data_IF_074633461235
#
_entry.id   IF_074633461235
#
_cell.length_a   1.000
_cell.length_b   1.000
_cell.length_c   1.000
_cell.angle_alpha   90.00
_cell.angle_beta   90.00
_cell.angle_gamma   90.00
#
_symmetry.space_group_name_H-M   'P 1'
#
loop_
_entity.id
_entity.type
_entity.pdbx_description
1 polymer ?
#
# COMPACT_ATOMS: atom_id res chain seq x y z
N UNK A 1 -26.29 -8.74 13.40
CA UNK A 1 -25.58 -8.39 14.73
C UNK A 1 -24.42 -9.41 14.54
N UNK A 2 -23.46 -9.42 15.32
CA UNK A 2 -21.96 -10.11 15.76
C UNK A 2 -22.36 -10.61 16.89
N UNK A 3 -22.26 -11.94 17.20
CA UNK A 3 -22.42 -13.04 17.96
C UNK A 3 -21.05 -13.55 18.33
N UNK A 4 -20.88 -13.54 19.66
CA UNK A 4 -19.89 -13.27 21.09
C UNK A 4 -19.51 -14.60 21.21
N UNK A 5 -18.44 -15.36 20.86
CA UNK A 5 -17.97 -17.00 20.58
C UNK A 5 -16.77 -17.02 21.62
N UNK A 6 -16.32 -16.35 22.32
CA UNK A 6 -15.39 -16.67 23.44
C UNK A 6 -15.73 -15.30 24.22
N UNK A 7 -15.69 -15.04 25.31
CA UNK A 7 -15.12 -14.26 26.53
C UNK A 7 -13.66 -13.87 26.64
N UNK A 8 -12.95 -12.88 26.28
CA UNK A 8 -11.46 -12.97 26.73
C UNK A 8 -11.35 -11.21 27.57
N UNK A 9 -12.01 -10.56 27.39
CA UNK A 9 -11.53 -9.22 27.62
C UNK A 9 -10.00 -8.55 27.75
N UNK A 10 -9.99 -8.94 26.50
CA UNK A 10 -8.27 -8.55 26.29
C UNK A 10 -8.30 -6.87 25.94
N UNK A 11 -7.45 -6.24 26.65
CA UNK A 11 -7.23 -4.81 26.99
C UNK A 11 -5.93 -4.41 25.57
N UNK A 12 -6.51 -3.43 24.67
CA UNK A 12 -5.83 -3.47 23.55
C UNK A 12 -4.64 -2.08 24.14
N UNK A 13 -3.97 -2.16 24.10
CA UNK A 13 -2.48 -1.03 24.24
C UNK A 13 -2.03 -0.30 23.11
N UNK A 14 -1.79 0.64 23.00
CA UNK A 14 -1.45 1.28 21.88
C UNK A 14 0.19 0.89 21.12
N UNK A 15 0.08 1.54 19.61
CA UNK A 15 1.04 0.69 19.13
C UNK A 15 1.42 -1.08 18.58
N UNK A 16 0.09 -1.45 19.25
CA UNK A 16 -0.14 -3.14 18.79
C UNK A 16 -1.22 -3.27 17.95
N UNK A 17 -1.29 -3.59 17.43
CA UNK A 17 -2.13 -4.61 16.36
C UNK A 17 -2.23 -6.17 16.99
N UNK A 18 -4.16 -5.80 17.53
CA UNK A 18 -4.57 -7.61 18.18
C UNK A 18 -5.63 -8.30 16.89
N UNK A 19 -5.31 -9.59 16.66
CA UNK A 19 -5.73 -10.03 15.84
C UNK A 19 -5.85 -12.15 16.43
N UNK A 20 -7.00 -12.52 15.70
CA UNK A 20 -7.09 -14.12 15.39
C UNK A 20 -6.07 -14.86 15.04
N UNK A 21 -5.54 -15.48 15.64
CA UNK A 21 -4.50 -16.48 14.45
C UNK A 21 -4.72 -17.94 14.04
N UNK A 22 -4.10 -18.39 13.70
CA UNK A 22 -5.02 -19.63 12.87
C UNK A 22 -4.99 -20.49 13.90
N UNK A 23 -4.79 -20.94 14.90
CA UNK A 23 -4.82 -21.60 16.02
C UNK A 23 -6.39 -21.23 16.84
N UNK A 24 -6.80 -20.05 16.50
CA UNK A 24 -8.14 -19.71 17.10
C UNK A 24 -7.65 -18.97 17.85
N UNK A 25 -6.68 -17.87 18.38
CA UNK A 25 -6.18 -17.34 19.74
C UNK A 25 -6.47 -16.24 19.37
N UNK A 26 -6.60 -15.25 20.54
CA UNK A 26 -6.14 -14.15 20.37
C UNK A 26 -4.61 -13.43 20.39
N UNK A 27 -3.71 -13.05 19.39
CA UNK A 27 -2.63 -12.43 19.78
C UNK A 27 -2.17 -11.02 19.53
N UNK A 28 -1.34 -10.31 20.13
CA UNK A 28 -1.36 -9.28 19.69
C UNK A 28 0.32 -9.38 18.67
N UNK A 29 0.56 -8.16 17.82
CA UNK A 29 2.20 -8.04 16.93
C UNK A 29 2.19 -5.92 17.19
N UNK A 30 3.24 -6.18 17.05
CA UNK A 30 4.02 -4.65 17.20
C UNK A 30 3.64 -3.94 15.47
N UNK A 31 2.99 -2.61 15.54
CA UNK A 31 2.32 -2.28 14.24
C UNK A 31 3.50 -1.47 13.08
N UNK A 32 3.39 -2.18 12.42
CA UNK A 32 4.71 -1.41 11.28
C UNK A 32 4.03 0.19 10.96
N UNK A 33 4.42 1.21 11.44
CA UNK A 33 4.45 2.84 10.91
C UNK A 33 5.26 2.94 10.23
N UNK A 34 4.93 3.78 8.67
CA UNK A 34 5.59 4.43 8.54
C UNK A 34 6.78 3.96 6.98
N UNK A 35 6.37 3.20 6.40
CA UNK A 35 7.52 2.81 5.40
C UNK A 35 8.09 1.46 5.62
N UNK A 36 8.30 0.89 6.68
CA UNK A 36 9.26 0.17 7.22
C UNK A 36 9.05 -1.35 7.04
N UNK A 37 9.55 -2.26 6.91
CA UNK A 37 9.29 -3.45 5.99
C UNK A 37 8.18 -4.30 6.70
N UNK A 38 7.43 -4.51 6.03
CA UNK A 38 5.93 -5.43 6.70
C UNK A 38 7.22 -6.90 6.64
N UNK A 39 8.20 -7.13 7.89
CA UNK A 39 8.29 -8.39 7.65
C UNK A 39 7.27 -8.94 9.26
N UNK A 40 7.56 -10.60 9.05
CA UNK A 40 6.92 -11.29 10.27
C UNK A 40 7.09 -10.95 12.17
N UNK A 41 6.66 -9.79 11.80
CA UNK A 41 6.93 -9.25 13.38
C UNK A 41 6.42 -10.39 14.30
N UNK A 42 7.49 -10.62 15.30
CA UNK A 42 6.83 -11.66 16.22
C UNK A 42 5.57 -11.11 17.14
N UNK A 43 5.09 -12.19 17.07
CA UNK A 43 3.41 -12.20 17.77
C UNK A 43 3.12 -12.73 18.99
N UNK A 44 3.05 -12.15 19.71
CA UNK A 44 2.65 -12.95 21.50
C UNK A 44 0.83 -13.56 21.35
N UNK A 45 1.27 -14.36 22.18
CA UNK A 45 -0.37 -14.66 22.51
C UNK A 45 -0.72 -14.39 23.46
N UNK A 46 -1.83 -13.65 23.69
CA UNK A 46 -2.47 -13.05 24.76
C UNK A 46 -3.66 -13.50 25.34
N UNK A 47 -4.16 -14.12 24.76
CA UNK A 47 -5.83 -15.07 25.24
C UNK A 47 -5.40 -16.47 24.78
N UNK A 48 -5.51 -17.39 25.08
CA UNK A 48 -5.87 -19.08 24.33
C UNK A 48 -7.51 -19.19 24.22
N UNK A 49 -7.87 -19.05 23.22
CA UNK A 49 -9.20 -19.29 22.87
C UNK A 49 -9.91 -20.64 22.00
N UNK A 50 -9.12 -21.34 21.88
CA UNK A 50 -9.39 -22.58 20.82
C UNK A 50 -10.21 -22.15 19.76
N UNK A 51 -10.56 -20.92 19.26
CA UNK A 51 -11.64 -21.13 18.73
C UNK A 51 -11.63 -21.92 16.80
N UNK A 52 -12.54 -22.54 16.60
CA UNK A 52 -12.84 -23.48 15.53
C UNK A 52 -13.09 -22.16 14.30
N UNK A 53 -12.65 -21.47 13.00
CA UNK A 53 -13.11 -20.70 12.20
C UNK A 53 -14.26 -21.06 11.52
N UNK A 54 -15.14 -20.67 11.19
CA UNK A 54 -16.75 -21.26 10.55
C UNK A 54 -16.47 -20.70 8.91
N UNK A 55 -16.07 -21.60 7.64
CA UNK A 55 -16.47 -20.59 6.57
C UNK A 55 -18.01 -19.79 6.46
N UNK A 56 -17.96 -18.81 6.02
CA UNK A 56 -18.51 -17.81 5.45
C UNK A 56 -18.45 -17.06 6.89
N UNK A 57 -18.24 -16.77 8.15
CA UNK A 57 -17.49 -15.59 8.85
C UNK A 57 -16.64 -15.31 8.89
N UNK A 58 -16.52 -13.80 9.40
CA UNK A 58 -15.70 -13.16 9.85
C UNK A 58 -15.25 -12.98 11.34
N UNK A 59 -13.96 -13.18 11.72
CA UNK A 59 -14.07 -13.46 13.38
C UNK A 59 -12.67 -12.31 13.34
N UNK A 60 -13.29 -11.56 14.82
CA UNK A 60 -12.72 -10.08 15.20
C UNK A 60 -12.72 -10.08 17.07
N UNK A 61 -11.89 -8.85 17.23
CA UNK A 61 -11.79 -8.40 18.79
C UNK A 61 -13.31 -7.11 18.46
N UNK A 62 -14.15 -7.41 19.49
CA UNK A 62 -15.26 -6.44 19.49
C UNK A 62 -14.64 -5.40 20.45
N UNK A 63 -15.38 -4.36 20.57
CA UNK A 63 -15.08 -3.08 21.64
C UNK A 63 -14.51 -3.32 23.26
N UNK A 64 -15.01 -4.63 23.81
CA UNK A 64 -14.91 -5.44 25.05
C UNK A 64 -13.85 -5.97 25.31
N UNK A 65 -13.12 -6.26 24.09
CA UNK A 65 -11.78 -7.41 24.05
C UNK A 65 -12.29 -8.72 24.36
N UNK A 66 -13.58 -9.11 23.49
CA UNK A 66 -13.87 -10.23 23.25
C UNK A 66 -13.62 -11.09 21.87
N UNK A 67 -13.95 -12.26 21.51
CA UNK A 67 -13.77 -12.79 20.27
C UNK A 67 -15.23 -13.05 19.58
N UNK A 68 -15.80 -12.46 18.89
CA UNK A 68 -17.29 -12.34 17.88
C UNK A 68 -16.63 -12.52 16.55
N UNK A 69 -18.09 -13.22 15.93
CA UNK A 69 -18.36 -13.79 14.80
C UNK A 69 -19.44 -12.69 13.82
N UNK A 70 -19.30 -12.47 12.48
CA UNK A 70 -20.64 -12.11 11.80
C UNK A 70 -20.54 -12.64 10.22
N UNK A 71 -21.06 -12.73 9.75
CA UNK A 71 -21.67 -13.53 8.43
C UNK A 71 -21.12 -12.48 7.61
N UNK A 72 -20.29 -12.88 6.60
CA UNK A 72 -19.29 -12.24 5.65
C UNK A 72 -20.81 -12.01 4.54
N UNK A 73 -20.58 -10.91 4.35
CA UNK A 73 -21.46 -10.29 2.89
C UNK A 73 -20.40 -10.22 1.93
N UNK A 74 -20.31 -11.35 1.29
CA UNK A 74 -19.54 -11.91 0.02
C UNK A 74 -20.71 -11.28 -1.15
N UNK A 75 -20.56 -10.28 -1.66
CA UNK A 75 -21.23 -9.45 -2.79
C UNK A 75 -21.58 -8.43 -2.42
N UNK A 76 -20.69 -7.57 -2.26
CA UNK A 76 -20.90 -5.66 -2.75
C UNK A 76 -22.20 -5.57 -3.75
N UNK A 77 -23.40 -5.13 -3.94
CA UNK A 77 -23.78 -4.72 -5.01
C UNK A 77 -23.00 -3.72 -5.62
N UNK A 78 -22.92 -4.22 -6.68
CA UNK A 78 -22.18 -3.63 -7.72
C UNK A 78 -22.20 -1.72 -7.97
N UNK A 79 -22.20 -1.33 -7.43
CA UNK A 79 -21.98 0.27 -7.15
C UNK A 79 -22.31 0.49 -8.81
N UNK A 80 -23.20 0.90 -9.28
CA UNK A 80 -22.96 1.52 -10.82
C UNK A 80 -22.28 2.39 -11.48
N UNK A 81 -21.08 2.05 -12.21
CA UNK A 81 -19.84 3.20 -12.13
C UNK A 81 -20.55 4.09 -12.88
N UNK A 82 -20.43 5.20 -11.97
CA UNK A 82 -21.20 6.44 -13.21
C UNK A 82 -20.08 6.56 -14.05
N UNK A 83 -20.70 6.51 -14.97
CA UNK A 83 -20.42 6.75 -16.83
C UNK A 83 -19.66 8.18 -16.58
N UNK A 84 -17.98 7.56 -16.84
CA UNK A 84 -16.74 8.50 -17.07
C UNK A 84 -16.97 9.99 -18.31
N UNK A 85 -17.90 10.87 -18.15
CA UNK A 85 -18.39 11.72 -19.37
C UNK A 85 -17.08 11.50 -20.17
N UNK A 86 -17.01 11.11 -21.45
CA UNK A 86 -15.91 11.32 -22.31
C UNK A 86 -15.11 12.53 -22.80
N UNK A 87 -14.40 12.64 -22.35
CA UNK A 87 -13.94 13.63 -22.60
C UNK A 87 -13.40 14.16 -24.07
N UNK A 88 -14.59 15.14 -24.95
CA UNK A 88 -14.11 15.02 -26.10
C UNK A 88 -12.71 16.07 -26.51
N UNK A 89 -12.34 15.00 -27.35
CA UNK A 89 -11.08 15.77 -27.96
C UNK A 89 -11.09 16.92 -28.55
N UNK A 90 -10.64 17.94 -28.10
CA UNK A 90 -10.49 18.80 -28.75
C UNK A 90 -9.97 19.50 -29.87
N UNK A 91 -10.32 19.26 -30.97
CA UNK A 91 -10.10 19.10 -32.65
C UNK A 91 -8.91 20.30 -32.76
N UNK A 92 -7.60 20.31 -32.44
CA UNK A 92 -6.56 21.17 -32.63
C UNK A 92 -6.79 21.91 -34.18
N UNK A 93 -7.39 23.09 -34.32
CA UNK A 93 -7.34 23.83 -35.13
C UNK A 93 -6.26 24.37 -35.79
N UNK A 94 -5.77 24.18 -36.73
CA UNK A 94 -4.52 24.46 -37.28
C UNK A 94 -4.45 25.92 -37.62
N UNK A 95 -3.27 26.93 -36.98
CA UNK A 95 -3.39 28.24 -37.68
C UNK A 95 -2.07 28.09 -38.28
N UNK A 96 -2.71 29.41 -39.52
CA UNK A 96 -1.50 28.94 -40.61
C UNK A 96 -0.18 29.79 -40.14
N UNK A 97 0.99 29.40 -40.81
CA UNK A 97 2.09 30.02 -40.65
C UNK A 97 2.33 31.89 -41.21
N UNK A 98 2.55 32.75 -40.30
CA UNK A 98 3.12 33.94 -40.74
C UNK A 98 4.63 33.98 -41.24
N UNK A 99 5.31 34.14 -42.07
CA UNK A 99 6.43 34.46 -42.03
C UNK A 99 7.57 36.24 -42.26
N UNK A 100 8.24 36.06 -41.13
CA UNK A 100 8.83 37.04 -41.37
C UNK A 100 10.38 37.26 -40.54
N UNK A 101 11.51 36.63 -40.84
CA UNK A 101 12.70 36.87 -41.36
C UNK A 101 13.11 38.42 -40.68
N UNK A 102 14.34 38.00 -39.72
CA UNK A 102 15.74 38.73 -39.88
C UNK A 102 16.60 37.88 -39.55
N UNK A 103 17.80 37.96 -40.28
CA UNK A 103 19.10 37.66 -39.84
C UNK A 103 20.19 38.37 -38.96
N UNK A 104 20.35 37.64 -38.41
CA UNK A 104 22.00 37.24 -38.90
C UNK A 104 23.26 36.96 -38.00
N UNK A 105 23.85 35.88 -38.11
CA UNK A 105 25.06 35.44 -37.95
C UNK A 105 25.98 35.56 -36.61
N UNK A 106 26.00 34.22 -36.08
CA UNK A 106 27.42 33.22 -36.55
C UNK A 106 28.62 33.73 -35.60
N UNK A 107 29.63 32.70 -34.54
CA UNK A 107 30.64 31.77 -34.22
C UNK A 107 30.48 30.80 -33.40
N UNK A 108 31.08 29.83 -32.88
CA UNK A 108 31.99 28.77 -33.64
C UNK A 108 32.29 28.07 -32.94
N UNK A 109 32.21 26.57 -33.67
CA UNK A 109 32.69 25.48 -32.77
C UNK A 109 34.07 25.27 -32.24
N UNK A 110 34.44 25.32 -31.19
CA UNK A 110 36.17 24.57 -30.77
C UNK A 110 35.39 23.33 -29.73
N UNK A 111 36.16 22.10 -30.27
CA UNK A 111 36.70 21.32 -29.30
C UNK A 111 37.43 20.79 -28.55
N UNK A 112 37.61 20.41 -27.65
CA UNK A 112 38.89 19.88 -27.38
C UNK A 112 38.97 18.51 -26.40
N UNK A 113 38.54 16.71 -26.59
CA UNK A 113 39.46 16.35 -27.33
C UNK A 113 40.29 16.20 -25.70
N UNK A 114 40.57 15.44 -24.98
CA UNK A 114 41.11 13.94 -25.23
C UNK A 114 41.23 12.74 -23.87
N UNK A 115 40.72 11.81 -24.16
CA UNK A 115 41.40 10.67 -23.85
C UNK A 115 42.29 10.53 -22.60
N UNK A 116 42.03 9.70 -21.60
CA UNK A 116 42.57 7.91 -21.39
C UNK A 116 43.83 7.85 -21.02
N UNK A 117 43.97 7.17 -20.13
CA UNK A 117 44.82 6.03 -18.84
C UNK A 117 44.90 6.20 -17.52
N UNK A 118 44.40 5.14 -17.28
CA UNK A 118 45.31 3.85 -16.55
C UNK A 118 46.48 3.93 -15.60
N UNK A 119 46.34 3.95 -14.45
CA UNK A 119 47.57 3.03 -13.90
C UNK A 119 47.34 2.88 -12.50
N UNK A 120 46.88 1.03 -12.24
CA UNK A 120 47.24 0.31 -11.12
C UNK A 120 48.35 0.76 -10.32
N UNK A 121 48.21 0.77 -8.87
CA UNK A 121 49.53 0.50 -8.45
C UNK A 121 48.83 0.09 -7.26
N UNK A 122 48.47 -1.13 -6.75
CA UNK A 122 48.99 -2.07 -5.59
C UNK A 122 50.29 -1.89 -4.94
N UNK A 123 50.25 -2.60 -3.86
CA UNK A 123 51.22 -2.83 -3.09
C UNK A 123 51.34 -1.52 -2.09
N UNK A 124 50.99 -1.80 -0.26
CA UNK A 124 51.91 -2.20 0.86
C UNK A 124 51.07 -3.08 1.62
#
# INVERSE_FOLDING_TARGET
MAEVVAKCGVKRQKGYLYFIDKKGNVAKAKMARGGGKKGRQAQSVVAKTGIKRQAGYLYFLDKKGNVARVKMARGGKRRKKKAAKKKTKKKATKRKAKKRVVKRKAKKKKATKRKKATRRKKRR
#
